data_IF_055774077453
#
_entry.id   IF_055774077453
#
_cell.length_a   1.000
_cell.length_b   1.000
_cell.length_c   1.000
_cell.angle_alpha   90.00
_cell.angle_beta   90.00
_cell.angle_gamma   90.00
#
_symmetry.space_group_name_H-M   'P 1'
#
loop_
_entity.id
_entity.type
_entity.pdbx_description
1 polymer ?
#
# COMPACT_ATOMS: atom_id res chain seq x y z
N UNK A 1 -0.14 -11.48 -9.70
CA UNK A 1 0.81 -10.87 -9.56
C UNK A 1 2.14 -10.24 -10.47
N UNK A 2 2.36 -11.20 -10.95
CA UNK A 2 3.66 -11.12 -12.36
C UNK A 2 2.73 -9.85 -13.29
N UNK A 3 1.35 -10.35 -14.06
CA UNK A 3 0.84 -9.91 -14.69
C UNK A 3 0.50 -8.33 -14.37
N UNK A 4 0.26 -8.39 -12.89
CA UNK A 4 -0.23 -6.63 -12.43
C UNK A 4 0.83 -5.85 -12.62
N UNK A 5 1.99 -6.51 -11.92
CA UNK A 5 3.65 -5.89 -12.32
C UNK A 5 3.92 -5.27 -14.17
N UNK A 6 3.56 -6.10 -15.12
CA UNK A 6 3.99 -6.17 -16.09
C UNK A 6 2.93 -5.15 -17.01
N UNK A 7 1.57 -4.57 -16.14
CA UNK A 7 0.42 -4.23 -17.10
C UNK A 7 0.54 -2.99 -16.28
N UNK A 8 1.27 -2.82 -15.31
CA UNK A 8 1.88 -1.61 -14.28
C UNK A 8 0.40 -0.99 -13.36
N UNK A 9 -0.54 -2.06 -13.33
CA UNK A 9 -1.40 -2.00 -12.50
C UNK A 9 -0.86 -1.47 -10.80
N UNK A 10 -1.56 -0.33 -10.17
CA UNK A 10 -1.48 0.45 -8.75
C UNK A 10 -1.87 -1.40 -7.78
N UNK A 11 -0.41 -0.88 -7.41
CA UNK A 11 -0.78 -2.10 -6.68
C UNK A 11 -0.55 -1.46 -4.76
N UNK A 12 -1.10 -2.03 -3.73
CA UNK A 12 -1.11 -1.61 -2.48
C UNK A 12 -1.68 -2.56 -1.79
N UNK A 13 -0.08 -2.43 -0.83
CA UNK A 13 0.40 -3.12 0.32
C UNK A 13 -0.04 -3.14 1.54
N UNK A 14 -1.04 -3.97 1.99
CA UNK A 14 -1.66 -3.40 3.25
C UNK A 14 -1.49 -4.00 4.65
N UNK A 15 -0.64 -3.17 5.38
CA UNK A 15 0.12 -3.77 6.87
C UNK A 15 -0.77 -3.96 7.76
N UNK A 16 -0.41 -4.56 8.93
CA UNK A 16 -1.07 -4.13 10.16
C UNK A 16 0.24 -3.28 11.03
N UNK A 17 -0.66 -3.02 12.13
CA UNK A 17 -0.13 -1.56 12.67
C UNK A 17 1.10 -2.15 13.91
N UNK A 18 1.13 -3.43 13.84
CA UNK A 18 2.39 -3.79 15.08
C UNK A 18 3.86 -3.95 14.20
N UNK A 19 4.85 -4.03 14.96
CA UNK A 19 6.28 -3.87 14.28
C UNK A 19 6.02 -4.76 13.04
N UNK A 20 5.52 -6.25 12.97
CA UNK A 20 6.14 -6.94 12.40
C UNK A 20 4.76 -6.72 10.92
N UNK A 21 3.84 -6.24 10.73
CA UNK A 21 3.15 -5.30 9.64
C UNK A 21 4.02 -4.14 9.27
N UNK A 22 4.38 -3.38 10.18
CA UNK A 22 5.12 -2.33 9.34
C UNK A 22 6.36 -3.05 8.66
N UNK A 23 7.08 -3.83 9.21
CA UNK A 23 8.61 -4.45 8.74
C UNK A 23 8.42 -5.03 7.55
N UNK A 24 7.39 -6.13 7.38
CA UNK A 24 6.74 -7.31 6.23
C UNK A 24 5.91 -5.97 5.03
N UNK A 25 5.42 -5.06 5.19
CA UNK A 25 4.82 -4.01 4.43
C UNK A 25 6.36 -3.37 3.58
N UNK A 26 6.62 -2.90 4.51
CA UNK A 26 8.12 -2.23 3.90
C UNK A 26 8.70 -2.75 2.85
N UNK A 27 9.12 -4.42 2.91
CA UNK A 27 9.84 -5.51 2.39
C UNK A 27 9.00 -5.38 1.05
N UNK A 28 7.70 -5.59 1.53
CA UNK A 28 6.83 -5.72 0.56
C UNK A 28 7.23 -5.05 -0.90
N UNK A 29 7.12 -3.84 -0.40
CA UNK A 29 7.20 -2.58 -1.09
C UNK A 29 7.99 -2.30 -2.06
N UNK A 30 9.20 -2.81 -1.03
CA UNK A 30 10.37 -2.86 -1.69
C UNK A 30 10.69 -3.79 -2.88
N UNK A 31 10.54 -5.06 -2.73
CA UNK A 31 10.54 -5.94 -3.04
C UNK A 31 9.78 -5.84 -4.94
N UNK A 32 8.18 -5.32 -4.66
CA UNK A 32 7.74 -5.07 -5.82
C UNK A 32 8.56 -4.01 -7.09
N UNK A 33 9.17 -3.30 -6.07
CA UNK A 33 9.93 -1.81 -7.12
C UNK A 33 11.35 -2.94 -7.56
N UNK A 34 11.66 -3.54 -6.74
CA UNK A 34 13.07 -4.14 -7.45
C UNK A 34 12.75 -5.65 -8.73
N UNK A 35 11.14 -5.36 -8.87
CA UNK A 35 10.70 -6.25 -9.39
C UNK A 35 9.65 -5.73 -11.04
N UNK A 36 10.12 -4.49 -10.85
CA UNK A 36 9.79 -3.70 -11.98
C UNK A 36 8.41 -3.00 -11.89
N UNK A 37 7.70 -2.87 -10.45
CA UNK A 37 6.64 -1.63 -10.32
C UNK A 37 6.56 -0.46 -10.50
N UNK A 38 6.00 0.37 -10.72
CA UNK A 38 6.63 1.50 -10.43
C UNK A 38 5.28 2.20 -9.84
N UNK A 39 3.84 1.55 -9.47
CA UNK A 39 2.86 2.11 -9.36
C UNK A 39 2.67 1.44 -7.50
N UNK A 40 3.40 1.58 -6.74
CA UNK A 40 3.08 0.44 -5.65
C UNK A 40 3.34 1.65 -4.74
N UNK A 41 2.04 1.39 -3.92
CA UNK A 41 1.62 2.13 -2.35
C UNK A 41 1.17 1.07 -1.15
N UNK A 42 1.81 1.72 0.20
CA UNK A 42 0.85 0.88 0.94
C UNK A 42 0.02 1.73 2.16
N UNK A 43 -0.40 0.93 2.92
CA UNK A 43 -1.73 1.50 3.75
C UNK A 43 -1.79 0.76 4.86
N UNK A 44 -1.49 1.94 6.16
CA UNK A 44 -1.76 0.79 7.35
C UNK A 44 -3.09 1.33 8.10
N UNK A 45 -3.62 0.51 8.60
CA UNK A 45 -5.18 0.81 8.58
C UNK A 45 -5.25 1.05 10.53
N UNK A 46 -5.43 2.65 10.80
CA UNK A 46 -5.49 3.13 11.67
C UNK A 46 -6.74 1.93 12.88
N UNK A 47 -6.08 1.23 13.46
CA UNK A 47 -7.03 0.76 14.63
C UNK A 47 -7.80 1.61 15.24
N UNK A 48 -7.83 2.58 15.98
CA UNK A 48 -8.57 3.57 16.49
C UNK A 48 -9.50 4.11 15.37
N UNK A 49 -9.15 4.54 14.54
CA UNK A 49 -10.27 5.30 13.59
C UNK A 49 -10.68 4.41 12.15
N UNK A 50 -10.10 3.39 12.46
CA UNK A 50 -10.93 2.58 10.89
C UNK A 50 -11.69 1.32 11.57
N UNK A 51 -11.48 1.12 12.34
CA UNK A 51 -11.72 -0.26 13.21
C UNK A 51 -11.21 -1.73 12.25
N UNK A 52 -11.38 -3.15 12.30
CA UNK A 52 -10.78 -4.32 12.18
C UNK A 52 -11.42 -3.93 10.37
N UNK A 53 -9.84 -4.32 9.53
CA UNK A 53 -9.92 -4.55 8.47
C UNK A 53 -10.29 -4.06 7.21
N UNK A 54 -10.54 -4.33 5.95
CA UNK A 54 -10.50 -3.03 4.37
C UNK A 54 -11.93 -2.81 4.62
N UNK A 55 -12.54 -1.51 5.18
CA UNK A 55 -13.82 -0.55 4.95
C UNK A 55 -13.78 0.02 3.41
N UNK A 56 -14.44 -0.08 2.99
CA UNK A 56 -15.03 0.53 1.97
C UNK A 56 -14.38 1.61 1.89
N UNK A 57 -14.60 2.86 2.91
CA UNK A 57 -13.83 4.02 2.63
C UNK A 57 -12.20 3.95 1.99
N UNK A 58 -11.25 3.19 2.40
CA UNK A 58 -10.05 3.31 1.54
C UNK A 58 -10.22 3.13 0.20
N UNK A 59 -10.90 2.57 -0.68
CA UNK A 59 -11.41 2.90 -1.90
C UNK A 59 -11.00 4.05 -2.55
N UNK A 60 -11.49 5.24 -1.86
CA UNK A 60 -11.14 6.61 -2.00
C UNK A 60 -10.53 7.64 -1.62
N UNK A 61 -10.01 6.95 -1.12
CA UNK A 61 -8.43 7.79 -0.40
C UNK A 61 -7.64 8.29 -1.47
N UNK A 62 -7.67 9.58 -1.88
CA UNK A 62 -6.29 10.02 -2.37
C UNK A 62 -4.39 8.93 -2.09
N UNK A 63 -3.78 8.60 -2.65
CA UNK A 63 -2.75 8.06 -1.93
C UNK A 63 -1.98 9.61 -1.15
N UNK A 64 -1.75 9.85 0.03
CA UNK A 64 -1.54 10.42 1.02
C UNK A 64 -0.12 11.05 0.24
N UNK A 65 0.40 10.61 -0.46
CA UNK A 65 1.56 11.17 -1.56
C UNK A 65 1.58 12.07 -2.67
N UNK A 66 -0.11 12.43 -2.57
CA UNK A 66 -0.05 13.15 -4.25
C UNK A 66 -0.17 14.56 -3.78
N UNK A 67 -0.22 15.58 -2.56
CA UNK A 67 0.23 16.61 -1.94
C UNK A 67 1.29 16.79 -2.16
N UNK A 68 2.28 16.64 -2.20
CA UNK A 68 3.99 17.11 -1.76
C UNK A 68 4.56 17.26 -3.19
N UNK A 69 3.87 17.18 -4.61
CA UNK A 69 4.87 18.07 -5.50
C UNK A 69 4.39 19.07 -5.93
N UNK A 70 4.62 20.71 -5.45
CA UNK A 70 4.27 22.02 -5.90
C UNK A 70 5.23 22.41 -5.99
#
# INVERSE_FOLDING_TARGET
>A
MIEAIESGQRIIVVGDFDADGATSSALSVLALRMLGSSNVDYLVPNRFEDGYGLSQKWLTKPSPWVQSLS
#
